data_IF_233647229621
#
_entry.id   IF_233647229621
#
_cell.length_a   1.000
_cell.length_b   1.000
_cell.length_c   1.000
_cell.angle_alpha   90.00
_cell.angle_beta   90.00
_cell.angle_gamma   90.00
#
_symmetry.space_group_name_H-M   'P 1'
#
loop_
_entity.id
_entity.type
_entity.pdbx_description
1 polymer ?
#
# COMPACT_ATOMS: atom_id res chain seq x y z
N UNK A 1 4.08 -10.33 -15.60
CA UNK A 1 2.87 -8.84 -15.97
C UNK A 1 4.18 -7.80 -14.79
N UNK A 2 4.42 -7.09 -16.13
CA UNK A 2 5.09 -6.00 -15.43
C UNK A 2 4.12 -5.09 -15.15
N UNK A 3 4.13 -3.99 -13.84
CA UNK A 3 3.47 -2.54 -13.57
C UNK A 3 4.63 -1.69 -13.23
N UNK A 4 4.60 -0.12 -13.23
CA UNK A 4 5.22 0.72 -13.19
C UNK A 4 4.42 1.72 -12.70
N UNK A 5 5.51 2.31 -11.10
CA UNK A 5 4.66 3.82 -10.87
C UNK A 5 6.49 4.73 -10.79
N UNK A 6 6.07 5.76 -10.54
CA UNK A 6 6.94 6.49 -10.37
C UNK A 6 7.17 6.75 -8.80
N UNK A 7 8.27 7.35 -8.18
CA UNK A 7 8.40 7.04 -7.07
C UNK A 7 9.11 8.93 -6.43
N UNK A 8 9.57 9.25 -5.14
CA UNK A 8 9.74 10.60 -4.97
C UNK A 8 11.67 10.48 -5.68
N UNK A 9 12.10 11.89 -6.46
CA UNK A 9 13.20 11.67 -6.56
C UNK A 9 14.07 11.46 -7.64
N UNK A 10 13.23 11.26 -8.41
CA UNK A 10 12.95 10.59 -9.63
C UNK A 10 13.57 9.16 -9.82
N UNK A 11 13.09 8.29 -9.18
CA UNK A 11 13.34 6.72 -9.51
C UNK A 11 12.05 6.12 -9.70
N UNK A 12 11.96 5.18 -10.02
CA UNK A 12 11.06 4.33 -10.47
C UNK A 12 10.86 2.94 -9.99
N UNK A 13 9.86 2.37 -9.62
CA UNK A 13 9.54 0.83 -9.30
C UNK A 13 8.94 0.39 -10.55
N UNK A 14 9.73 -1.40 -10.51
CA UNK A 14 8.42 -1.86 -11.52
C UNK A 14 8.59 -3.24 -11.02
N UNK A 15 7.51 -3.64 -10.53
CA UNK A 15 7.10 -4.84 -9.94
C UNK A 15 6.37 -5.40 -11.20
N UNK A 16 6.99 -7.36 -10.87
CA UNK A 16 6.75 -8.50 -12.07
C UNK A 16 6.71 -9.73 -10.90
N UNK A 17 5.77 -10.57 -12.11
CA UNK A 17 5.81 -12.35 -11.02
C UNK A 17 7.16 -12.37 -12.01
N UNK A 18 7.91 -13.29 -11.24
CA UNK A 18 9.26 -14.52 -11.74
C UNK A 18 8.75 -15.72 -12.08
N UNK A 19 9.18 -16.14 -13.13
CA UNK A 19 8.72 -17.64 -13.26
C UNK A 19 10.08 -18.51 -13.05
N UNK A 20 9.53 -19.20 -12.02
CA UNK A 20 10.17 -20.24 -11.48
C UNK A 20 11.81 -19.48 -10.19
N UNK A 21 10.79 -18.23 -9.43
CA UNK A 21 11.99 -18.00 -8.39
C UNK A 21 12.14 -18.65 -7.02
N UNK A 22 12.95 -18.76 -6.21
CA UNK A 22 12.71 -19.54 -5.17
C UNK A 22 12.01 -19.53 -3.93
N UNK A 23 11.23 -18.26 -3.94
CA UNK A 23 10.13 -17.92 -2.83
C UNK A 23 8.99 -18.83 -3.30
N UNK A 24 8.64 -18.37 -4.44
CA UNK A 24 7.59 -19.29 -5.30
C UNK A 24 7.44 -19.65 -7.01
N UNK A 25 7.03 -20.18 -7.71
CA UNK A 25 7.14 -20.18 -8.90
C UNK A 25 6.65 -19.62 -9.72
N UNK A 26 5.76 -18.36 -9.10
CA UNK A 26 5.93 -16.78 -9.55
C UNK A 26 5.66 -15.55 -8.52
N UNK A 27 6.87 -15.78 -7.47
CA UNK A 27 7.03 -14.83 -6.67
C UNK A 27 7.11 -13.59 -7.00
N UNK A 28 6.68 -12.57 -6.67
CA UNK A 28 6.63 -11.08 -6.88
C UNK A 28 7.43 -10.44 -6.52
N UNK A 29 8.60 -9.90 -7.84
CA UNK A 29 9.92 -9.27 -7.63
C UNK A 29 9.38 -8.22 -8.08
N UNK A 30 10.84 -7.34 -7.44
CA UNK A 30 10.90 -5.79 -8.37
C UNK A 30 12.11 -5.05 -8.58
N UNK A 31 12.46 -3.85 -9.41
CA UNK A 31 13.77 -3.35 -9.59
C UNK A 31 13.57 -2.09 -9.52
N UNK A 32 14.31 -1.13 -9.32
CA UNK A 32 14.60 0.06 -8.91
C UNK A 32 15.50 0.77 -9.64
N UNK A 33 14.82 1.72 -10.47
CA UNK A 33 15.98 2.57 -11.32
C UNK A 33 15.82 3.88 -11.37
N UNK A 34 16.37 4.73 -11.45
CA UNK A 34 16.24 6.40 -12.20
C UNK A 34 16.32 6.70 -12.88
N UNK A 35 15.81 5.59 -14.38
CA UNK A 35 15.25 5.87 -15.62
C UNK A 35 14.28 4.89 -16.13
N UNK A 36 13.66 4.83 -16.58
CA UNK A 36 12.45 3.49 -16.49
C UNK A 36 12.23 3.01 -17.49
N UNK A 37 13.43 3.19 -18.58
CA UNK A 37 13.99 2.33 -19.39
C UNK A 37 15.37 1.56 -19.10
N UNK A 38 15.67 1.29 -17.98
CA UNK A 38 16.82 0.72 -17.85
C UNK A 38 16.70 -0.26 -16.51
N UNK A 39 15.34 -0.64 -16.73
CA UNK A 39 15.20 -1.83 -15.00
C UNK A 39 16.07 -3.00 -15.85
N UNK A 40 16.47 -3.44 -17.05
CA UNK A 40 17.19 -4.55 -17.69
C UNK A 40 18.61 -4.63 -16.95
N UNK A 41 19.30 -4.03 -16.12
CA UNK A 41 20.66 -3.70 -16.08
C UNK A 41 20.04 -3.35 -13.99
N UNK A 42 18.90 -3.53 -13.45
CA UNK A 42 18.81 -3.44 -12.39
C UNK A 42 18.67 -4.95 -11.35
N UNK A 43 19.59 -5.32 -10.51
CA UNK A 43 19.02 -6.17 -9.59
C UNK A 43 17.74 -6.59 -9.25
N UNK A 44 17.26 -7.85 -9.27
CA UNK A 44 16.61 -8.58 -8.79
C UNK A 44 16.02 -8.73 -7.19
N UNK A 45 14.60 -8.29 -6.47
CA UNK A 45 14.86 -8.25 -5.26
C UNK A 45 13.30 -9.40 -5.16
N UNK A 46 13.06 -10.13 -4.49
CA UNK A 46 11.67 -10.39 -3.90
C UNK A 46 11.38 -9.58 -2.88
N UNK A 47 9.96 -9.75 -3.24
CA UNK A 47 8.91 -9.06 -2.56
C UNK A 47 8.32 -9.87 -1.55
N UNK A 48 9.17 -10.39 -0.24
CA UNK A 48 8.59 -11.05 1.01
C UNK A 48 8.21 -10.22 2.20
N UNK A 49 7.56 -10.24 2.68
CA UNK A 49 7.15 -9.67 3.69
C UNK A 49 7.71 -10.07 5.08
N UNK A 50 7.37 -8.65 6.06
CA UNK A 50 8.34 -9.20 7.50
C UNK A 50 7.69 -10.58 8.35
N UNK A 51 6.48 -10.65 8.19
CA UNK A 51 5.46 -11.96 8.81
C UNK A 51 5.95 -12.76 8.14
N UNK A 52 6.81 -13.01 7.01
CA UNK A 52 6.68 -13.74 5.96
C UNK A 52 6.24 -14.25 4.93
N UNK A 53 5.25 -14.04 4.63
CA UNK A 53 4.63 -13.61 3.44
C UNK A 53 5.05 -13.78 2.60
N UNK A 54 4.93 -14.39 1.23
CA UNK A 54 5.02 -14.72 -0.16
C UNK A 54 4.35 -13.97 -0.82
N UNK A 55 4.83 -12.90 -1.96
CA UNK A 55 3.66 -12.70 -2.61
C UNK A 55 3.97 -13.10 -3.81
N UNK A 56 2.59 -13.75 -4.84
CA UNK A 56 2.66 -14.71 -5.84
C UNK A 56 1.83 -14.38 -6.91
N UNK A 57 1.89 -14.44 -8.19
CA UNK A 57 1.29 -13.75 -9.17
C UNK A 57 1.04 -12.54 -9.56
N UNK A 58 0.56 -11.92 -10.60
CA UNK A 58 0.06 -11.00 -11.67
C UNK A 58 -0.07 -9.88 -10.59
N UNK A 59 1.13 -8.91 -10.17
CA UNK A 59 1.29 -7.95 -9.33
C UNK A 59 1.02 -6.42 -10.16
N UNK A 60 0.40 -5.89 -9.25
CA UNK A 60 0.04 -4.22 -9.46
C UNK A 60 0.83 -3.32 -8.28
N UNK A 61 1.39 -1.89 -8.62
CA UNK A 61 2.00 -1.32 -7.87
C UNK A 61 1.47 -0.23 -8.49
N UNK A 62 1.17 0.66 -7.17
CA UNK A 62 1.05 2.26 -7.17
C UNK A 62 2.42 2.82 -6.02
N UNK A 63 2.24 4.55 -5.95
CA UNK A 63 3.26 4.92 -5.08
C UNK A 63 2.31 6.39 -4.42
N UNK A 64 2.05 6.42 -2.99
CA UNK A 64 1.43 7.60 -2.62
C UNK A 64 2.47 8.40 -1.77
N UNK A 65 2.00 9.91 -1.63
CA UNK A 65 2.53 10.45 -1.03
C UNK A 65 2.22 9.92 0.80
N UNK A 66 1.29 9.50 1.17
CA UNK A 66 1.09 8.88 2.33
C UNK A 66 1.63 8.00 3.00
N UNK A 67 1.87 8.12 4.76
CA UNK A 67 2.34 7.09 5.36
C UNK A 67 3.62 7.22 5.47
N UNK A 68 4.18 8.83 5.37
CA UNK A 68 5.69 9.24 6.16
C UNK A 68 6.34 10.00 4.84
N UNK A 69 7.71 10.68 5.30
CA UNK A 69 8.08 11.71 4.46
C UNK A 69 8.56 10.78 3.08
N UNK A 70 8.64 9.80 2.80
CA UNK A 70 8.96 8.59 1.43
C UNK A 70 7.78 8.94 0.95
N UNK A 71 6.26 8.66 1.38
CA UNK A 71 5.34 7.90 1.05
C UNK A 71 5.08 6.21 1.05
N UNK A 72 4.44 5.97 0.15
CA UNK A 72 4.47 4.54 0.88
C UNK A 72 4.23 3.75 -0.90
N UNK A 73 4.82 2.79 -1.27
CA UNK A 73 4.96 1.95 -2.03
C UNK A 73 3.68 0.92 -1.95
N UNK A 74 2.86 0.46 -2.64
CA UNK A 74 1.36 -0.39 -2.23
C UNK A 74 1.32 -1.57 -3.03
N UNK A 75 1.84 -2.54 -2.85
CA UNK A 75 1.39 -3.41 -3.98
C UNK A 75 0.84 -4.25 -3.66
N UNK A 76 -0.43 -4.68 -4.50
CA UNK A 76 -1.06 -6.00 -4.62
C UNK A 76 -0.61 -7.55 -5.66
N UNK A 77 -0.68 -8.55 -4.90
CA UNK A 77 -0.56 -9.82 -5.71
C UNK A 77 -2.12 -10.45 -6.28
N UNK A 78 -2.00 -11.26 -6.90
CA UNK A 78 -3.06 -12.18 -7.54
C UNK A 78 -4.07 -13.63 -6.65
N UNK A 79 -2.72 -13.69 -5.04
CA UNK A 79 -3.33 -14.78 -4.77
C UNK A 79 -3.70 -14.63 -3.44
N UNK A 80 -3.05 -13.41 -2.54
CA UNK A 80 -2.97 -12.54 -1.25
C UNK A 80 -4.52 -11.75 -1.78
N UNK A 81 -5.31 -11.75 -0.29
CA UNK A 81 -6.34 -10.77 -0.32
C UNK A 81 -5.48 -9.35 0.12
N UNK A 82 -4.30 -9.52 0.69
CA UNK A 82 -3.61 -8.43 1.85
C UNK A 82 -3.31 -7.20 0.70
N UNK A 83 -2.46 -5.99 1.07
CA UNK A 83 -1.72 -5.26 0.16
C UNK A 83 -0.64 -5.33 1.23
N UNK A 84 0.80 -5.21 0.06
CA UNK A 84 2.26 -4.51 0.98
C UNK A 84 2.93 -3.80 0.77
N UNK A 85 3.13 -3.27 1.62
CA UNK A 85 3.40 -1.52 1.75
C UNK A 85 5.19 -1.59 2.29
N UNK A 86 5.35 -0.40 1.76
CA UNK A 86 7.23 -0.30 1.82
C UNK A 86 6.97 1.39 2.16
N UNK A 87 7.57 2.00 3.05
CA UNK A 87 7.75 3.25 3.86
C UNK A 87 9.00 3.69 3.55
N UNK A 88 10.24 2.78 2.98
CA UNK A 88 11.50 3.42 2.49
C UNK A 88 11.84 3.50 1.08
N UNK A 89 11.44 3.47 -0.07
CA UNK A 89 11.60 3.70 -1.21
C UNK A 89 11.79 2.16 -1.73
N UNK A 90 11.12 1.15 -1.43
CA UNK A 90 11.62 -0.12 -1.54
C UNK A 90 12.58 -1.02 -1.14
N UNK A 91 13.33 -0.16 -0.23
CA UNK A 91 14.18 -0.76 0.91
C UNK A 91 13.90 -1.33 1.96
N UNK A 92 14.24 -2.38 3.01
CA UNK A 92 13.70 -2.51 4.04
C UNK A 92 13.00 -3.89 4.04
N UNK A 93 11.81 -2.91 5.24
CA UNK A 93 10.88 -4.07 5.85
C UNK A 93 9.48 -3.58 4.14
N UNK A 94 8.57 -4.79 4.04
CA UNK A 94 7.38 -5.09 3.02
C UNK A 94 6.50 -5.51 4.68
N UNK A 95 5.45 -4.22 4.86
CA UNK A 95 4.48 -4.90 6.08
C UNK A 95 3.16 -5.04 5.20
N UNK A 96 2.53 -6.18 6.24
CA UNK A 96 1.38 -6.43 5.32
C UNK A 96 -0.36 -5.32 5.93
N UNK A 97 -1.02 -5.15 5.07
CA UNK A 97 -2.35 -5.10 5.23
C UNK A 97 -3.52 -5.70 4.88
N UNK A 98 -4.38 -5.99 5.77
CA UNK A 98 -5.34 -6.34 5.21
C UNK A 98 -6.43 -5.99 4.97
N UNK A 99 -7.41 -6.25 4.05
CA UNK A 99 -8.12 -5.52 3.15
C UNK A 99 -9.31 -6.15 3.27
N UNK A 100 -10.58 -6.00 2.88
CA UNK A 100 -11.46 -6.28 2.61
C UNK A 100 -12.06 -6.74 1.29
N UNK A 101 -11.43 -6.37 0.57
CA UNK A 101 -11.67 -7.21 -0.74
C UNK A 101 -10.69 -8.06 -1.30
N UNK A 102 -11.38 -9.40 -1.82
CA UNK A 102 -10.65 -10.45 -2.23
C UNK A 102 -9.30 -10.55 -2.70
N UNK A 103 -8.70 -11.20 -2.96
CA UNK A 103 -8.16 -12.05 -3.67
C UNK A 103 -8.66 -11.77 -5.51
N UNK A 104 -7.24 -11.33 -5.95
CA UNK A 104 -8.12 -11.71 -7.81
C UNK A 104 -7.06 -11.30 -8.64
N UNK A 105 -7.02 -12.14 -10.19
CA UNK A 105 -5.86 -11.85 -10.53
C UNK A 105 -5.63 -10.61 -11.40
N UNK A 106 -4.36 -10.31 -11.25
CA UNK A 106 -4.20 -8.80 -11.70
C UNK A 106 -5.20 -7.59 -10.87
N UNK A 107 -5.07 -7.77 -9.44
CA UNK A 107 -6.03 -7.01 -9.13
C UNK A 107 -5.12 -5.20 -9.36
N UNK A 108 -6.05 -4.85 -9.58
CA UNK A 108 -5.50 -2.88 -9.88
C UNK A 108 -5.50 -2.32 -8.82
N UNK A 109 -4.50 -1.13 -8.75
CA UNK A 109 -4.40 -0.39 -7.40
C UNK A 109 -4.79 1.19 -7.88
N UNK A 110 -5.47 1.94 -7.40
CA UNK A 110 -5.26 3.53 -7.61
C UNK A 110 -5.02 4.21 -6.26
N UNK A 111 -4.19 5.50 -6.22
CA UNK A 111 -4.40 6.16 -5.34
C UNK A 111 -5.56 7.02 -5.69
N UNK A 112 -6.47 7.49 -4.50
CA UNK A 112 -7.55 8.49 -4.87
C UNK A 112 -7.24 9.94 -4.75
N UNK A 113 -7.65 10.52 -5.96
CA UNK A 113 -6.42 11.60 -5.88
C UNK A 113 -7.33 12.53 -4.81
N UNK A 114 -8.70 12.82 -3.76
CA UNK A 114 -9.31 13.59 -2.92
C UNK A 114 -8.44 12.97 -1.60
N UNK A 115 -7.93 12.19 -1.45
CA UNK A 115 -7.03 11.37 -0.55
C UNK A 115 -6.41 10.24 -0.59
N UNK A 116 -4.70 11.02 -0.87
CA UNK A 116 -3.80 9.84 -0.61
C UNK A 116 -3.44 8.99 0.39
N UNK A 117 -3.93 8.53 1.07
CA UNK A 117 -4.33 8.17 2.03
C UNK A 117 -5.40 6.66 1.53
N UNK A 118 -5.73 6.96 0.92
CA UNK A 118 -6.76 5.94 0.68
C UNK A 118 -6.78 4.89 -1.17
N UNK A 119 -6.35 4.16 -0.87
CA UNK A 119 -6.59 3.07 -1.90
C UNK A 119 -7.53 2.17 -2.27
N UNK A 120 -7.95 2.74 -3.45
CA UNK A 120 -8.81 2.03 -4.39
C UNK A 120 -8.72 0.81 -5.09
N UNK A 121 -9.21 -0.69 -4.58
CA UNK A 121 -8.57 -1.89 -4.97
C UNK A 121 -9.71 -2.11 -5.62
N UNK A 122 -9.13 -2.98 -7.35
CA UNK A 122 -10.40 -3.44 -8.60
C UNK A 122 -10.01 -4.88 -8.85
N UNK A 123 -11.00 -5.85 -8.39
CA UNK A 123 -10.53 -6.89 -8.63
C UNK A 123 -11.74 -7.40 -9.79
N UNK A 124 -11.07 -8.36 -10.90
CA UNK A 124 -11.95 -9.26 -11.36
C UNK A 124 -12.44 -10.58 -11.59
N UNK A 125 -12.03 -10.98 -10.33
CA UNK A 125 -12.25 -12.31 -9.83
C UNK A 125 -11.09 -13.20 -10.25
N UNK A 126 -11.10 -14.68 -10.12
CA UNK A 126 -9.87 -15.29 -10.19
C UNK A 126 -9.63 -16.04 -11.26
N UNK A 127 -8.36 -16.57 -11.91
CA UNK A 127 -8.64 -17.68 -13.12
C UNK A 127 -9.17 -18.92 -13.25
N UNK A 128 -9.92 -19.24 -13.87
CA UNK A 128 -11.54 -20.28 -14.34
C UNK A 128 -12.16 -19.97 -13.09
N UNK A 129 -12.08 -18.93 -12.97
CA UNK A 129 -13.79 -18.85 -11.91
C UNK A 129 -15.09 -18.98 -12.33
N UNK A 130 -15.74 -19.38 -11.62
CA UNK A 130 -17.28 -19.80 -12.59
C UNK A 130 -18.15 -18.29 -12.37
N UNK A 131 -17.80 -17.43 -11.18
CA UNK A 131 -18.75 -16.97 -10.34
C UNK A 131 -18.12 -15.37 -10.04
N UNK A 132 -17.38 -15.09 -11.27
CA UNK A 132 -16.18 -13.69 -11.27
C UNK A 132 -17.76 -12.97 -11.23
N UNK A 133 -16.98 -11.78 -10.47
CA UNK A 133 -17.36 -10.08 -11.09
C UNK A 133 -16.76 -9.07 -10.46
N UNK A 134 -16.99 -8.20 -11.46
CA UNK A 134 -16.08 -6.95 -10.65
C UNK A 134 -16.52 -5.79 -9.31
N UNK A 135 -15.52 -5.57 -8.71
CA UNK A 135 -15.74 -5.30 -7.31
C UNK A 135 -14.09 -4.47 -7.34
N UNK A 136 -15.11 -3.16 -6.49
CA UNK A 136 -13.96 -1.87 -5.93
C UNK A 136 -14.51 -2.02 -4.82
N UNK A 137 -13.16 -1.94 -3.99
CA UNK A 137 -13.41 -1.69 -2.76
C UNK A 137 -12.13 -0.42 -2.15
N UNK A 138 -12.87 0.01 -0.99
CA UNK A 138 -11.11 1.31 -0.52
C UNK A 138 -10.35 0.42 0.62
N UNK A 139 -9.53 0.96 1.11
CA UNK A 139 -8.73 0.80 1.96
C UNK A 139 -7.69 2.09 2.37
N UNK A 140 -7.71 2.51 3.92
CA UNK A 140 -6.97 3.48 4.31
C UNK A 140 -5.67 2.59 4.75
N UNK A 141 -4.27 3.34 4.24
CA UNK A 141 -2.99 2.87 4.21
C UNK A 141 -2.44 3.02 5.42
N UNK A 142 -3.25 4.05 5.86
CA UNK A 142 -2.75 4.87 7.52
C UNK A 142 -3.70 4.53 8.45
N UNK A 143 -3.64 4.46 9.85
CA UNK A 143 -4.50 4.10 10.64
C UNK A 143 -5.36 5.38 11.14
N UNK A 144 -6.65 5.19 11.05
CA UNK A 144 -7.91 6.20 11.30
C UNK A 144 -7.85 6.43 12.90
N UNK A 145 -7.04 7.45 13.47
CA UNK A 145 -7.16 7.42 14.81
C UNK A 145 -8.85 7.48 15.11
N UNK A 146 -9.33 7.23 15.91
CA UNK A 146 -10.82 6.72 16.54
C UNK A 146 -11.13 8.31 17.06
N UNK A 147 -11.99 8.38 16.32
CA UNK A 147 -12.74 10.14 16.82
C UNK A 147 -13.22 10.35 17.86
N UNK A 148 -11.99 10.49 18.38
CA UNK A 148 -11.85 10.97 19.93
C UNK A 148 -13.21 12.12 20.21
N UNK A 149 -13.97 11.68 20.96
CA UNK A 149 -15.33 12.67 20.65
C UNK A 149 -15.13 14.05 21.68
N UNK A 150 -15.55 14.77 20.99
CA UNK A 150 -15.11 16.22 21.37
C UNK A 150 -15.63 16.48 22.51
N UNK A 151 -14.65 16.32 23.61
CA UNK A 151 -14.65 17.04 24.83
C UNK A 151 -15.39 18.39 24.96
N UNK A 152 -16.74 17.87 24.82
CA UNK A 152 -17.63 19.45 25.16
C UNK A 152 -16.73 19.96 26.16
N UNK A 153 -15.89 20.69 26.08
CA UNK A 153 -15.79 22.13 27.43
C UNK A 153 -16.87 22.67 28.10
N UNK A 154 -17.31 22.05 29.02
CA UNK A 154 -18.75 21.92 29.00
C UNK A 154 -18.63 23.27 30.02
N UNK A 155 -19.91 24.16 29.93
CA UNK A 155 -19.84 25.66 30.29
C UNK A 155 -20.17 25.47 31.90
N UNK A 156 -19.77 26.83 32.98
CA UNK A 156 -19.92 26.64 33.75
C UNK A 156 -19.33 26.82 35.17
N UNK A 157 -17.78 27.96 35.32
CA UNK A 157 -17.50 27.35 36.44
C UNK A 157 -16.85 29.11 36.79
N UNK A 158 -17.95 30.00 37.97
CA UNK A 158 -17.68 31.34 37.75
C UNK A 158 -16.03 31.01 38.34
N UNK A 159 -15.20 31.98 37.68
CA UNK A 159 -14.18 33.00 37.83
C UNK A 159 -14.64 33.41 39.22
N UNK A 160 -13.99 32.94 40.54
CA UNK A 160 -14.08 33.74 41.77
C UNK A 160 -12.11 34.36 41.74
N UNK A 161 -12.48 35.99 42.17
CA UNK A 161 -11.37 36.54 42.30
C UNK A 161 -10.53 36.26 43.61
N UNK A 162 -9.28 35.66 43.21
CA UNK A 162 -8.27 36.23 44.31
C UNK A 162 -7.51 37.34 44.22
N UNK A 163 -7.77 38.66 45.10
CA UNK A 163 -7.06 39.83 44.95
C UNK A 163 -6.04 39.75 45.27
N UNK A 164 -5.20 40.88 44.77
CA UNK A 164 -3.81 41.20 45.35
C UNK A 164 -4.43 41.69 46.10
N UNK A 165 -3.16 41.00 47.40
CA UNK A 165 -2.78 41.98 48.62
C UNK A 165 -1.43 42.28 48.72
N UNK A 166 -1.05 43.11 48.71
CA UNK A 166 0.35 44.12 48.68
C UNK A 166 1.95 43.06 48.88
#
# INVERSE_FOLDING_TARGET
MPTVSELPFGNWIMTFEFYGAEEADFAVYYRISRDPRTFGSKPDHALVATDGTITVGSPYNVWTPAGGPLGTIVVSDGNNRELFLNHNLGAGAWTVLETPAGASYTRALMVMPDDPATIMIIGGGRLGGADNSVQVTTVDIEPKMPTLGQCSAGGGGNGTEYGRRR
#
